data_IF_341364160086
#
_entry.id   IF_341364160086
#
_cell.length_a   1.000
_cell.length_b   1.000
_cell.length_c   1.000
_cell.angle_alpha   90.00
_cell.angle_beta   90.00
_cell.angle_gamma   90.00
#
_symmetry.space_group_name_H-M   'P 1'
#
loop_
_entity.id
_entity.type
_entity.pdbx_description
1 polymer ?
#
# COMPACT_ATOMS: atom_id res chain seq x y z
N UNK A 1 -5.42 -4.71 21.70
CA UNK A 1 -4.84 -5.10 22.41
C UNK A 1 -3.15 -5.21 22.00
N UNK A 2 -2.02 -4.57 23.29
CA UNK A 2 -0.69 -3.84 22.64
C UNK A 2 0.14 -4.91 23.35
N UNK A 3 1.04 -5.56 22.12
CA UNK A 3 1.56 -6.89 22.47
C UNK A 3 2.80 -6.58 22.81
N UNK A 4 2.62 -6.12 24.45
CA UNK A 4 3.92 -5.26 25.10
C UNK A 4 5.03 -6.27 25.06
N UNK A 5 5.79 -7.46 24.68
CA UNK A 5 6.27 -8.63 24.40
C UNK A 5 7.64 -7.96 23.36
N UNK A 6 7.18 -6.81 22.66
CA UNK A 6 7.69 -6.64 21.26
C UNK A 6 8.43 -5.25 21.68
N UNK A 7 7.87 -4.39 22.29
CA UNK A 7 7.98 -2.90 22.39
C UNK A 7 9.67 -3.18 23.71
N UNK A 8 10.76 -2.46 22.85
CA UNK A 8 12.08 -1.98 23.39
C UNK A 8 11.96 -1.49 24.52
N UNK A 9 11.80 -1.81 25.71
CA UNK A 9 11.18 -1.34 27.02
C UNK A 9 12.22 -0.05 27.02
N UNK A 10 13.36 -0.34 26.73
CA UNK A 10 14.70 1.33 26.55
C UNK A 10 14.06 2.23 25.87
N UNK A 11 13.77 1.68 25.21
CA UNK A 11 13.29 2.73 23.57
C UNK A 11 12.04 3.10 24.08
N UNK A 12 10.87 3.03 24.56
CA UNK A 12 10.01 3.25 24.74
C UNK A 12 10.09 4.07 26.16
N UNK A 13 11.05 3.68 27.28
CA UNK A 13 11.03 4.52 28.36
C UNK A 13 11.95 5.41 28.29
N UNK A 14 13.08 5.73 27.04
CA UNK A 14 13.88 6.82 26.86
C UNK A 14 13.06 7.91 26.56
N UNK A 15 11.78 7.53 25.33
CA UNK A 15 11.53 8.45 24.62
C UNK A 15 9.77 8.93 25.63
N UNK A 16 9.49 8.27 26.45
CA UNK A 16 8.65 9.01 27.48
C UNK A 16 9.08 9.28 28.41
N UNK A 17 10.71 9.38 28.67
CA UNK A 17 11.33 10.61 29.57
C UNK A 17 11.60 11.27 28.64
N UNK A 18 12.05 11.46 27.44
CA UNK A 18 12.34 12.69 26.32
C UNK A 18 11.30 13.57 25.86
N UNK A 19 10.00 13.26 26.10
CA UNK A 19 8.99 13.65 26.08
C UNK A 19 7.98 14.16 27.58
N UNK A 20 8.70 14.08 28.54
CA UNK A 20 8.15 14.39 29.91
C UNK A 20 9.00 16.00 30.06
N UNK A 21 9.90 16.24 29.75
CA UNK A 21 10.86 17.08 29.67
C UNK A 21 10.54 18.62 30.18
N UNK A 22 9.36 19.05 29.82
CA UNK A 22 8.88 19.92 30.04
C UNK A 22 7.41 20.13 31.06
N UNK A 23 7.47 18.94 31.65
CA UNK A 23 6.76 19.01 33.47
C UNK A 23 7.45 19.29 34.50
N UNK A 24 8.51 20.70 34.60
CA UNK A 24 8.86 20.96 35.49
C UNK A 24 7.72 22.11 35.82
N UNK A 25 6.64 22.02 36.46
CA UNK A 25 5.45 22.71 36.89
C UNK A 25 5.48 21.76 38.45
N UNK A 26 5.20 22.44 39.49
CA UNK A 26 5.33 22.16 40.87
C UNK A 26 3.58 21.85 40.59
N UNK A 27 3.76 20.63 41.30
CA UNK A 27 1.74 20.12 41.19
C UNK A 27 1.33 20.79 42.54
N UNK A 28 0.70 21.72 42.77
CA UNK A 28 -0.23 21.86 43.21
C UNK A 28 -1.69 21.35 43.41
N UNK A 29 -2.58 21.19 44.20
CA UNK A 29 -4.10 20.82 44.57
C UNK A 29 -4.95 21.99 43.18
N UNK A 30 -4.42 23.08 42.88
CA UNK A 30 -5.35 23.86 42.29
C UNK A 30 -4.86 23.85 41.07
N UNK A 31 -4.04 23.14 40.07
CA UNK A 31 -3.68 23.14 39.09
C UNK A 31 -3.64 21.18 38.36
N UNK A 32 -4.26 20.33 39.03
CA UNK A 32 -3.96 19.19 39.37
C UNK A 32 -5.07 19.06 37.81
N UNK A 33 -6.42 19.62 37.81
CA UNK A 33 -7.37 19.25 37.09
C UNK A 33 -6.64 19.94 35.35
N UNK A 34 -5.87 21.01 35.24
CA UNK A 34 -5.78 21.53 34.26
C UNK A 34 -4.16 20.39 33.53
N UNK A 35 -3.57 20.10 34.77
CA UNK A 35 -2.45 19.41 34.47
C UNK A 35 -2.96 17.84 33.64
N UNK A 36 -4.21 17.53 34.38
CA UNK A 36 -5.11 16.17 33.54
C UNK A 36 -5.41 16.40 32.66
N UNK A 37 -5.92 17.37 32.33
CA UNK A 37 -6.40 17.83 30.83
C UNK A 37 -5.59 17.76 29.46
N UNK A 38 -4.72 18.65 29.92
CA UNK A 38 -3.49 18.69 29.11
C UNK A 38 -3.02 17.19 28.72
N UNK A 39 -2.68 16.31 29.32
CA UNK A 39 -2.21 15.11 29.57
C UNK A 39 -3.12 14.29 28.77
N UNK A 40 -4.45 14.22 28.95
CA UNK A 40 -5.73 13.81 28.28
C UNK A 40 -5.60 14.39 26.80
N UNK A 41 -5.22 15.64 26.55
CA UNK A 41 -5.18 15.83 25.33
C UNK A 41 -4.25 15.38 24.46
N UNK A 42 -2.92 15.51 25.51
CA UNK A 42 -1.54 14.94 24.69
C UNK A 42 -1.62 13.25 24.24
N UNK A 43 -2.87 12.73 25.05
CA UNK A 43 -3.08 11.24 24.50
C UNK A 43 -3.94 10.90 23.42
N UNK A 44 -4.55 11.90 23.57
CA UNK A 44 -5.69 11.76 22.31
C UNK A 44 -5.24 12.10 20.79
N UNK A 45 -4.15 13.23 20.97
CA UNK A 45 -3.57 13.51 19.83
C UNK A 45 -2.57 12.66 19.37
N UNK A 46 -1.85 11.73 20.15
CA UNK A 46 -0.98 10.65 19.97
C UNK A 46 -1.61 9.48 19.52
N UNK A 47 -2.83 9.27 20.25
CA UNK A 47 -3.70 8.38 19.49
C UNK A 47 -4.45 7.74 18.10
N UNK A 48 -4.75 9.27 17.92
CA UNK A 48 -5.45 9.80 16.56
C UNK A 48 -4.20 9.53 15.66
N UNK A 49 -2.87 9.81 15.73
CA UNK A 49 -2.03 10.43 15.21
C UNK A 49 -1.27 8.84 14.75
N UNK A 50 -1.26 8.06 15.80
CA UNK A 50 -1.01 6.64 15.44
C UNK A 50 -2.44 5.60 14.88
N UNK A 51 -3.11 5.97 14.61
CA UNK A 51 -4.35 5.21 13.83
C UNK A 51 -4.56 5.58 12.48
N UNK A 52 -3.63 6.51 11.37
CA UNK A 52 -3.37 6.81 10.70
C UNK A 52 -2.64 6.54 9.61
N UNK A 53 -1.76 5.59 10.43
CA UNK A 53 -0.42 4.69 9.95
C UNK A 53 -0.72 3.10 10.07
N UNK A 54 -1.97 2.88 9.38
CA UNK A 54 -1.84 1.59 8.91
C UNK A 54 -1.33 1.72 7.77
N UNK A 55 -0.04 1.11 7.83
CA UNK A 55 0.29 0.92 6.42
C UNK A 55 -0.54 0.01 5.84
N UNK A 56 -0.28 0.26 4.37
CA UNK A 56 -1.47 -1.16 3.39
C UNK A 56 -0.24 -1.98 3.75
N UNK A 57 -0.80 -3.61 3.71
CA UNK A 57 -0.36 -4.76 3.92
C UNK A 57 -0.06 -5.22 2.65
N UNK A 58 1.16 -4.32 2.20
CA UNK A 58 1.99 -5.12 0.77
C UNK A 58 1.96 -6.46 0.76
N UNK A 59 0.20 -6.60 0.15
CA UNK A 59 0.44 -8.04 -0.45
C UNK A 59 1.67 -8.20 -1.57
N UNK A 60 2.25 -9.25 -1.55
CA UNK A 60 3.59 -9.83 -2.78
C UNK A 60 2.18 -9.94 -4.16
N UNK A 61 2.86 -9.21 -5.01
CA UNK A 61 2.34 -9.04 -6.36
C UNK A 61 2.17 -10.83 -7.01
N UNK A 62 1.23 -10.99 -6.79
CA UNK A 62 0.47 -12.47 -7.63
C UNK A 62 1.38 -12.42 -9.27
N UNK A 63 1.71 -12.97 -9.89
CA UNK A 63 2.35 -13.11 -11.27
C UNK A 63 0.95 -13.31 -12.13
N UNK A 64 0.91 -11.75 -12.47
CA UNK A 64 -0.26 -11.76 -13.09
C UNK A 64 0.23 -11.49 -14.72
N UNK A 65 1.15 -10.88 -15.01
CA UNK A 65 1.85 -10.31 -16.59
C UNK A 65 3.49 -11.18 -16.41
N UNK A 66 3.24 -11.65 -17.78
CA UNK A 66 4.94 -12.46 -18.07
C UNK A 66 5.26 -11.57 -19.40
N UNK A 67 6.59 -11.29 -19.04
CA UNK A 67 7.62 -10.53 -20.43
C UNK A 67 8.99 -11.20 -20.32
N UNK A 68 9.64 -10.98 -21.29
CA UNK A 68 11.41 -11.55 -20.91
C UNK A 68 11.74 -11.17 -20.07
N UNK A 69 11.79 -9.33 -19.63
CA UNK A 69 12.85 -8.90 -18.57
C UNK A 69 11.79 -9.70 -17.16
N UNK A 70 10.87 -10.48 -17.06
CA UNK A 70 10.10 -10.90 -15.58
C UNK A 70 11.27 -12.32 -15.90
N UNK A 71 11.54 -12.92 -16.86
CA UNK A 71 12.38 -14.42 -17.04
C UNK A 71 13.43 -14.21 -16.18
N UNK A 72 14.02 -12.86 -16.96
CA UNK A 72 15.70 -12.95 -16.89
C UNK A 72 15.84 -12.40 -15.54
N UNK A 73 14.52 -11.77 -14.66
CA UNK A 73 14.78 -11.15 -13.48
C UNK A 73 14.80 -12.46 -12.55
N UNK A 74 14.11 -13.34 -12.84
CA UNK A 74 13.84 -14.41 -11.92
C UNK A 74 14.81 -15.19 -12.06
N UNK A 75 15.62 -15.56 -13.17
CA UNK A 75 16.38 -16.67 -13.35
C UNK A 75 17.66 -15.55 -12.72
N UNK A 76 18.05 -14.42 -12.92
CA UNK A 76 19.08 -13.90 -11.37
C UNK A 76 18.63 -13.84 -9.90
N UNK A 77 17.35 -13.83 -9.56
CA UNK A 77 16.86 -14.09 -8.50
C UNK A 77 17.55 -15.28 -8.29
N UNK A 78 17.20 -16.36 -8.85
CA UNK A 78 17.24 -18.03 -8.27
C UNK A 78 18.86 -18.12 -8.89
N UNK A 79 19.68 -17.30 -9.27
CA UNK A 79 21.05 -16.94 -9.34
C UNK A 79 21.53 -16.74 -8.04
N UNK A 80 21.29 -15.51 -7.76
CA UNK A 80 21.57 -15.04 -6.31
C UNK A 80 21.37 -15.89 -4.72
N UNK A 81 20.19 -16.25 -5.44
CA UNK A 81 19.30 -17.26 -4.70
C UNK A 81 20.95 -18.27 -3.87
N UNK A 82 20.86 -19.32 -5.08
CA UNK A 82 21.82 -20.27 -5.20
C UNK A 82 23.02 -20.11 -4.64
N UNK A 83 23.55 -18.85 -5.14
CA UNK A 83 25.15 -17.98 -4.22
C UNK A 83 24.55 -18.25 -2.78
N UNK A 84 23.82 -17.48 -2.53
CA UNK A 84 23.83 -17.05 -1.00
C UNK A 84 23.85 -18.68 -0.45
N UNK A 85 22.81 -19.70 -0.71
CA UNK A 85 22.56 -20.82 -0.10
C UNK A 85 23.77 -21.66 -0.10
N UNK A 86 24.54 -21.69 -1.25
CA UNK A 86 26.09 -22.56 -1.18
C UNK A 86 27.05 -21.72 -0.45
N UNK A 87 26.80 -20.41 0.29
CA UNK A 87 27.99 -19.52 0.85
C UNK A 87 27.64 -19.58 2.67
N UNK A 88 26.80 -21.17 2.71
CA UNK A 88 26.03 -21.22 4.01
C UNK A 88 25.12 -19.93 4.48
N UNK A 89 24.74 -19.54 3.65
CA UNK A 89 23.23 -18.28 4.21
C UNK A 89 23.75 -17.31 5.32
N UNK A 90 25.11 -16.70 5.04
CA UNK A 90 25.20 -15.48 5.62
C UNK A 90 24.05 -14.42 6.00
N UNK A 91 24.34 -14.11 7.26
CA UNK A 91 23.22 -13.03 7.98
C UNK A 91 24.04 -11.84 8.24
N UNK A 92 23.33 -10.76 8.91
CA UNK A 92 23.60 -9.51 8.81
C UNK A 92 23.73 -8.86 7.62
N UNK A 93 24.86 -7.63 7.42
CA UNK A 93 25.12 -7.04 5.49
C UNK A 93 25.90 -7.57 4.94
N UNK A 94 26.14 -8.96 4.81
CA UNK A 94 26.62 -9.74 4.08
C UNK A 94 26.39 -9.35 2.59
N UNK A 95 26.86 -8.99 2.03
CA UNK A 95 27.31 -8.63 0.00
C UNK A 95 26.36 -9.79 -0.34
N UNK A 96 26.06 -10.76 -0.09
CA UNK A 96 25.09 -12.16 -0.88
C UNK A 96 24.11 -11.72 -0.42
N UNK A 97 23.96 -11.49 0.73
CA UNK A 97 22.85 -10.88 1.56
C UNK A 97 22.07 -9.94 0.66
N UNK A 98 22.40 -8.96 0.39
CA UNK A 98 22.41 -7.93 -0.09
C UNK A 98 21.85 -7.78 -1.54
N UNK A 99 22.64 -8.66 -2.09
CA UNK A 99 22.44 -8.69 -3.92
C UNK A 99 21.12 -9.61 -3.98
N UNK A 100 21.10 -10.67 -2.61
CA UNK A 100 19.90 -11.20 -3.00
C UNK A 100 18.43 -10.65 -2.80
N UNK A 101 18.62 -9.63 -1.95
CA UNK A 101 17.40 -8.66 -1.51
C UNK A 101 17.30 -7.67 -2.29
N UNK A 102 18.18 -7.21 -3.61
CA UNK A 102 18.35 -6.98 -4.45
C UNK A 102 17.53 -7.15 -6.19
N UNK A 103 17.97 -8.40 -6.36
CA UNK A 103 17.66 -9.06 -7.40
C UNK A 103 15.81 -9.76 -6.82
N UNK A 104 15.51 -9.85 -5.75
CA UNK A 104 14.24 -9.81 -5.16
C UNK A 104 13.24 -8.28 -5.18
N UNK A 105 13.78 -7.69 -5.26
CA UNK A 105 13.13 -6.26 -4.86
C UNK A 105 13.24 -5.96 -6.84
N UNK A 106 14.21 -6.31 -8.23
CA UNK A 106 13.88 -5.73 -9.15
C UNK A 106 13.03 -6.48 -9.60
N UNK A 107 13.06 -7.81 -9.36
CA UNK A 107 11.80 -8.77 -9.75
C UNK A 107 10.06 -8.36 -9.15
N UNK A 108 10.32 -7.90 -8.38
CA UNK A 108 8.87 -7.17 -8.49
C UNK A 108 8.93 -5.75 -8.74
N UNK A 109 9.55 -5.07 -8.91
CA UNK A 109 9.57 -4.14 -9.60
C UNK A 109 9.08 -4.20 -11.25
N UNK A 110 9.85 -5.18 -12.01
CA UNK A 110 9.21 -5.24 -13.41
C UNK A 110 7.94 -6.39 -13.34
N UNK A 111 7.53 -7.13 -12.41
CA UNK A 111 6.27 -7.51 -12.29
C UNK A 111 5.51 -6.50 -12.07
N UNK A 112 5.42 -5.58 -11.19
CA UNK A 112 4.76 -4.07 -11.01
C UNK A 112 4.59 -3.26 -12.49
N UNK A 113 5.14 -2.98 -13.00
CA UNK A 113 5.50 -2.13 -14.39
C UNK A 113 5.36 -3.05 -15.17
N UNK A 114 4.93 -4.29 -15.26
CA UNK A 114 4.41 -4.95 -16.63
C UNK A 114 2.45 -5.20 -16.36
N UNK A 115 2.44 -5.29 -15.17
CA UNK A 115 0.98 -5.23 -14.55
C UNK A 115 0.40 -4.16 -15.17
N UNK A 116 1.04 -2.76 -14.27
CA UNK A 116 0.57 -1.29 -14.82
C UNK A 116 0.64 -1.08 -16.62
N UNK A 117 1.54 -1.78 -17.28
CA UNK A 117 1.46 -1.68 -18.24
C UNK A 117 0.23 -2.52 -19.09
N UNK A 118 0.35 -3.31 -18.61
CA UNK A 118 -1.53 -4.29 -19.17
C UNK A 118 -2.54 -3.55 -18.87
N UNK A 119 -2.43 -2.87 -17.50
CA UNK A 119 -3.62 -2.34 -16.96
C UNK A 119 -3.90 -1.10 -17.97
N UNK A 120 -2.75 -0.26 -18.15
CA UNK A 120 -3.07 0.88 -18.98
C UNK A 120 -3.55 0.63 -20.58
N UNK A 121 -2.38 -0.13 -21.28
CA UNK A 121 -2.88 -0.99 -22.09
C UNK A 121 -4.74 -0.98 -22.09
N UNK A 122 -5.32 -1.80 -21.53
CA UNK A 122 -6.41 -1.94 -21.29
C UNK A 122 -7.62 -1.00 -21.43
N UNK A 123 -6.95 -0.27 -20.46
CA UNK A 123 -7.64 1.15 -20.04
C UNK A 123 -7.79 2.44 -21.69
N UNK A 124 -6.47 2.75 -22.24
CA UNK A 124 -6.70 2.88 -23.63
C UNK A 124 -8.04 1.97 -24.46
N UNK A 125 -7.61 0.64 -24.67
CA UNK A 125 -8.89 -0.16 -25.33
C UNK A 125 -9.96 -0.05 -25.18
N UNK A 126 -10.28 0.45 -23.70
CA UNK A 126 -11.71 0.93 -23.31
C UNK A 126 -11.94 1.92 -23.90
N UNK A 127 -11.03 3.03 -23.67
CA UNK A 127 -11.54 4.46 -24.34
C UNK A 127 -12.11 4.44 -25.85
N UNK A 128 -10.75 3.57 -26.69
CA UNK A 128 -11.08 3.70 -28.05
C UNK A 128 -12.73 3.01 -28.63
N UNK A 129 -12.52 1.50 -27.78
CA UNK A 129 -14.06 1.35 -27.71
C UNK A 129 -15.41 1.56 -27.49
N UNK A 130 -14.93 2.62 -26.54
CA UNK A 130 -16.43 3.60 -26.57
C UNK A 130 -16.37 4.54 -27.80
N UNK A 131 -15.75 4.81 -28.52
CA UNK A 131 -15.77 5.73 -29.68
C UNK A 131 -16.88 4.96 -30.71
N UNK A 132 -16.35 3.63 -31.06
CA UNK A 132 -16.47 2.85 -32.13
C UNK A 132 -17.71 2.05 -32.18
N UNK A 133 -17.66 0.94 -31.22
CA UNK A 133 -18.09 -0.27 -31.03
C UNK A 133 -19.05 -0.45 -29.76
N UNK A 134 -20.06 -0.25 -29.21
CA UNK A 134 -20.77 -0.61 -27.76
C UNK A 134 -20.46 -2.14 -27.72
N UNK A 135 -20.46 -2.91 -28.33
CA UNK A 135 -20.55 -4.44 -27.50
C UNK A 135 -18.79 -4.72 -27.29
N UNK A 136 -18.18 -4.33 -27.63
CA UNK A 136 -17.03 -5.01 -27.43
C UNK A 136 -16.44 -3.54 -26.36
N UNK A 137 -16.95 -2.75 -26.45
CA UNK A 137 -16.78 -1.65 -24.67
C UNK A 137 -17.50 -2.21 -23.49
N UNK A 138 -18.75 -2.89 -23.66
CA UNK A 138 -19.74 -3.47 -22.44
C UNK A 138 -18.63 -5.14 -22.02
N UNK A 139 -18.11 -5.60 -22.98
CA UNK A 139 -17.43 -6.67 -22.44
C UNK A 139 -16.61 -6.55 -21.82
N UNK A 140 -15.34 -5.49 -22.24
CA UNK A 140 -14.50 -4.84 -21.40
C UNK A 140 -14.76 -4.38 -20.37
N UNK A 141 -15.57 -3.63 -20.04
CA UNK A 141 -15.82 -2.89 -18.86
C UNK A 141 -16.65 -4.38 -18.04
N UNK A 142 -17.22 -5.28 -18.40
CA UNK A 142 -18.02 -6.23 -17.58
C UNK A 142 -16.84 -7.09 -17.13
N UNK A 143 -15.59 -6.97 -17.62
CA UNK A 143 -14.48 -8.02 -17.08
C UNK A 143 -13.95 -7.16 -16.77
N UNK A 144 -13.83 -5.93 -15.82
CA UNK A 144 -13.46 -4.71 -15.45
C UNK A 144 -13.59 -5.25 -13.66
N UNK A 145 -15.42 -5.14 -13.84
CA UNK A 145 -16.31 -4.70 -12.88
C UNK A 145 -15.44 -6.04 -11.81
N UNK A 146 -15.47 -7.17 -12.24
CA UNK A 146 -15.13 -8.23 -11.38
C UNK A 146 -13.68 -8.15 -10.68
N UNK A 147 -12.68 -7.07 -11.31
CA UNK A 147 -11.56 -7.03 -11.31
C UNK A 147 -11.09 -6.28 -10.19
N UNK A 148 -11.12 -4.71 -9.65
CA UNK A 148 -11.32 -3.64 -8.94
C UNK A 148 -12.27 -2.48 -9.18
N UNK A 149 -13.19 -2.11 -8.44
CA UNK A 149 -14.18 -1.12 -8.69
C UNK A 149 -13.55 0.44 -8.41
N UNK A 150 -12.05 0.41 -8.55
CA UNK A 150 -11.39 1.74 -8.41
C UNK A 150 -10.95 2.16 -9.54
N UNK A 151 -11.03 1.85 -10.97
CA UNK A 151 -10.35 2.41 -12.07
C UNK A 151 -11.03 3.50 -13.14
N UNK A 152 -12.81 3.06 -12.87
CA UNK A 152 -13.54 4.03 -13.45
C UNK A 152 -13.84 4.99 -12.76
N UNK A 153 -13.14 6.44 -12.80
CA UNK A 153 -13.18 7.43 -12.12
C UNK A 153 -14.75 8.55 -12.41
N UNK A 154 -14.68 8.06 -14.29
CA UNK A 154 -15.64 8.89 -14.71
C UNK A 154 -16.31 8.11 -15.90
N UNK A 155 -17.82 7.88 -15.97
CA UNK A 155 -18.57 7.20 -17.31
C UNK A 155 -18.93 8.25 -17.57
N UNK A 156 -19.32 8.54 -18.92
CA UNK A 156 -20.32 9.14 -20.00
C UNK A 156 -21.45 8.41 -20.58
N UNK A 157 -22.37 9.13 -20.30
CA UNK A 157 -23.57 8.18 -21.06
C UNK A 157 -24.68 9.13 -22.21
N UNK A 158 -24.22 8.96 -23.17
CA UNK A 158 -24.62 10.10 -24.02
C UNK A 158 -23.26 11.00 -23.86
N UNK A 159 -24.36 12.20 -23.75
CA UNK A 159 -23.50 13.51 -23.44
C UNK A 159 -22.95 14.05 -22.39
N UNK A 160 -23.96 13.25 -21.20
CA UNK A 160 -23.86 13.71 -19.62
C UNK A 160 -22.29 12.69 -19.09
N UNK A 161 -21.78 13.61 -17.94
CA UNK A 161 -20.78 13.02 -17.43
C UNK A 161 -21.18 12.32 -15.87
N UNK A 162 -20.28 11.54 -15.64
CA UNK A 162 -21.20 10.74 -14.21
C UNK A 162 -19.21 10.62 -13.52
N UNK A 163 -19.93 11.13 -12.32
CA UNK A 163 -18.29 10.41 -11.03
C UNK A 163 -18.71 9.37 -10.35
N UNK A 164 -17.67 9.10 -9.70
CA UNK A 164 -17.46 7.68 -8.88
C UNK A 164 -18.50 7.19 -7.96
N UNK A 165 -19.61 8.02 -6.98
CA UNK A 165 -20.37 8.19 -6.17
C UNK A 165 -21.99 8.03 -6.99
N UNK A 166 -22.18 8.30 -8.35
CA UNK A 166 -23.53 8.35 -9.30
C UNK A 166 -23.26 7.46 -10.25
N UNK A 167 -22.17 6.28 -10.21
CA UNK A 167 -21.80 5.31 -11.42
C UNK A 167 -22.41 3.94 -11.23
N UNK A 168 -22.56 3.88 -9.86
CA UNK A 168 -23.36 2.91 -9.30
C UNK A 168 -24.99 2.87 -9.38
N UNK A 169 -25.44 4.25 -9.44
CA UNK A 169 -26.63 4.22 -9.57
C UNK A 169 -27.42 4.55 -11.23
N UNK A 170 -26.72 4.77 -11.62
CA UNK A 170 -27.16 5.03 -13.20
C UNK A 170 -27.24 3.70 -14.23
N UNK A 171 -26.33 2.44 -13.22
CA UNK A 171 -26.50 1.63 -14.21
C UNK A 171 -27.43 0.56 -13.42
N UNK A 172 -28.27 0.87 -12.18
CA UNK A 172 -29.72 -0.04 -11.96
C UNK A 172 -30.95 0.61 -12.31
N UNK A 173 -30.85 1.57 -13.22
CA UNK A 173 -31.94 2.36 -13.89
C UNK A 173 -32.11 2.04 -15.28
N UNK A 174 -31.60 0.97 -15.66
CA UNK A 174 -31.50 0.81 -16.89
C UNK A 174 -31.97 -1.09 -17.91
N UNK A 175 -32.02 -1.33 -16.26
CA UNK A 175 -32.32 -2.44 -16.71
C UNK A 175 -34.36 -2.34 -15.92
#
# INVERSE_FOLDING_TARGET
>A
MVNWKTIDKHVYASRVKDGLIDLETEIDDENVEEVVKDFCELLSEYASNLASRRKPLKSKPKLKAWNPEIKDNVMNMNSACTVWKRACRPRGESSLLIEKNLAKRALRSTVRQAIAKKDYELKQKIIESRKYESRTFHKLVNSQRNKQSRFITDIYVGNQRYQEDEILWVFLRSF
#
